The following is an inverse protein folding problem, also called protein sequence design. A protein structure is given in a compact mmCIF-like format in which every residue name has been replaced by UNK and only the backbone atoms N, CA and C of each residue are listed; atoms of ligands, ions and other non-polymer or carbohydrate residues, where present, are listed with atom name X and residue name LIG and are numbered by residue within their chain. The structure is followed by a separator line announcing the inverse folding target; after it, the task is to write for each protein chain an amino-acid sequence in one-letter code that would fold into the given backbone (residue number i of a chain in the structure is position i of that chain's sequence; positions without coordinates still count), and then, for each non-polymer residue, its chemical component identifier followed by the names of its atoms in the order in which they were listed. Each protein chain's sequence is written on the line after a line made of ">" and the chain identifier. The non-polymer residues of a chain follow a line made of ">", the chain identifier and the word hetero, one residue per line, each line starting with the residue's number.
data_IF_623494724720
#
_entry.id   IF_623494724720
#
_cell.length_a   1.000
_cell.length_b   1.000
_cell.length_c   1.000
_cell.angle_alpha   90.00
_cell.angle_beta   90.00
_cell.angle_gamma   90.00
#
_symmetry.space_group_name_H-M   'P 1'
#
loop_
_entity.id
_entity.type
_entity.pdbx_description
1 polymer ?
#
# COMPACT_ATOMS: atom_id res chain seq x y z
N UNK A 1 -23.09 -42.25 -27.77
CA UNK A 1 -23.64 -41.17 -27.02
C UNK A 1 -22.64 -40.69 -25.99
N UNK A 2 -21.71 -39.91 -26.18
CA UNK A 2 -20.95 -39.63 -24.81
C UNK A 2 -20.33 -38.49 -25.69
N UNK A 3 -21.04 -37.43 -24.73
CA UNK A 3 -20.48 -35.41 -24.71
C UNK A 3 -19.13 -35.51 -24.32
N UNK A 4 -18.10 -35.36 -24.65
CA UNK A 4 -16.72 -34.57 -24.70
C UNK A 4 -17.19 -33.28 -23.65
N UNK A 5 -17.50 -32.95 -23.15
CA UNK A 5 -17.56 -31.47 -22.09
C UNK A 5 -16.23 -30.87 -22.80
N UNK A 6 -16.31 -30.00 -23.23
CA UNK A 6 -15.00 -29.24 -23.56
C UNK A 6 -15.15 -28.39 -22.32
N UNK A 7 -14.04 -28.13 -21.33
CA UNK A 7 -13.48 -27.24 -20.45
C UNK A 7 -13.21 -26.15 -21.38
N UNK A 8 -14.17 -25.22 -21.22
CA UNK A 8 -13.86 -23.35 -21.91
C UNK A 8 -12.93 -22.92 -20.98
N UNK A 9 -11.44 -22.97 -20.76
CA UNK A 9 -10.76 -22.17 -20.47
C UNK A 9 -10.61 -20.92 -20.89
N UNK A 10 -11.41 -20.00 -20.15
CA UNK A 10 -11.49 -18.44 -20.97
C UNK A 10 -9.97 -18.02 -21.09
N UNK A 11 -9.41 -17.98 -22.17
CA UNK A 11 -8.34 -17.32 -22.65
C UNK A 11 -8.81 -15.92 -22.84
N UNK A 12 -8.67 -15.42 -22.00
CA UNK A 12 -9.14 -13.63 -21.93
C UNK A 12 -7.57 -13.04 -22.92
N UNK A 13 -7.90 -12.91 -23.91
CA UNK A 13 -7.23 -12.33 -25.03
C UNK A 13 -6.80 -11.03 -24.60
N UNK A 14 -5.66 -10.34 -24.35
CA UNK A 14 -5.59 -9.01 -22.92
C UNK A 14 -5.42 -8.27 -24.92
N UNK A 15 -7.04 -7.25 -24.79
CA UNK A 15 -7.37 -6.35 -25.40
C UNK A 15 -6.36 -5.50 -25.68
N UNK A 16 -5.55 -5.76 -27.14
CA UNK A 16 -3.87 -5.38 -27.70
C UNK A 16 -3.31 -3.43 -26.90
N UNK A 17 -4.38 -2.78 -26.42
CA UNK A 17 -4.23 -1.72 -25.57
C UNK A 17 -3.38 -1.97 -24.49
N UNK A 18 -3.46 -3.16 -23.53
CA UNK A 18 -3.31 -3.14 -22.45
C UNK A 18 -1.90 -4.13 -22.18
N UNK A 19 -1.64 -4.45 -23.75
CA UNK A 19 0.21 -5.37 -23.31
C UNK A 19 1.02 -4.44 -23.37
N UNK A 20 1.53 -3.23 -23.71
CA UNK A 20 2.10 -2.46 -23.26
C UNK A 20 1.63 -1.81 -22.27
N UNK A 21 1.48 -1.72 -21.23
CA UNK A 21 1.26 -1.69 -19.76
C UNK A 21 2.11 -2.66 -19.07
N UNK A 22 1.35 -3.65 -19.34
CA UNK A 22 2.19 -5.10 -18.74
C UNK A 22 3.38 -5.06 -19.06
N UNK A 23 3.97 -4.78 -20.33
CA UNK A 23 5.13 -4.90 -20.91
C UNK A 23 6.23 -4.09 -19.94
N UNK A 24 5.64 -2.48 -20.14
CA UNK A 24 5.97 -1.64 -18.87
C UNK A 24 6.18 -2.16 -16.90
N UNK A 25 5.32 -2.78 -16.99
CA UNK A 25 4.92 -3.45 -15.49
C UNK A 25 6.48 -4.45 -15.58
N UNK A 26 5.88 -5.26 -16.29
CA UNK A 26 7.19 -6.53 -16.19
C UNK A 26 8.82 -5.57 -16.33
N UNK A 27 8.35 -4.64 -16.93
CA UNK A 27 10.16 -4.11 -16.57
C UNK A 27 10.40 -3.33 -15.75
N UNK A 28 9.47 -2.60 -15.22
CA UNK A 28 9.36 -2.09 -13.47
C UNK A 28 9.81 -3.74 -12.51
N UNK A 29 9.14 -4.29 -12.73
CA UNK A 29 9.48 -5.42 -11.66
C UNK A 29 10.87 -5.98 -11.74
N UNK A 30 11.36 -6.43 -13.02
CA UNK A 30 12.64 -6.17 -13.24
C UNK A 30 13.61 -5.41 -12.15
N UNK A 31 13.62 -4.36 -12.37
CA UNK A 31 14.22 -3.28 -11.86
C UNK A 31 14.13 -3.42 -10.23
N UNK A 32 12.42 -3.51 -9.63
CA UNK A 32 12.55 -4.03 -8.32
C UNK A 32 13.36 -5.32 -7.93
N UNK A 33 13.28 -6.47 -8.74
CA UNK A 33 14.08 -7.20 -8.22
C UNK A 33 15.54 -7.25 -7.89
N UNK A 34 16.22 -6.70 -8.99
CA UNK A 34 17.71 -5.89 -8.84
C UNK A 34 18.14 -5.57 -7.96
N UNK A 35 16.84 -4.32 -7.22
CA UNK A 35 17.27 -3.27 -6.50
C UNK A 35 16.94 -4.13 -4.76
N UNK A 36 16.55 -5.14 -4.46
CA UNK A 36 15.95 -5.85 -3.57
C UNK A 36 16.48 -7.21 -3.47
N UNK A 37 17.71 -7.27 -2.63
CA UNK A 37 18.10 -8.94 -2.47
C UNK A 37 17.08 -9.91 -1.82
N UNK A 38 16.06 -9.33 -0.67
CA UNK A 38 15.59 -10.00 -0.48
C UNK A 38 14.10 -10.99 -1.32
N UNK A 39 14.27 -10.41 -1.99
CA UNK A 39 13.48 -11.27 -3.30
C UNK A 39 14.17 -12.24 -3.97
N UNK A 40 14.58 -13.26 -3.40
CA UNK A 40 14.74 -14.55 -3.86
C UNK A 40 13.79 -15.60 -5.23
N UNK A 41 13.19 -15.33 -4.91
CA UNK A 41 12.17 -15.51 -6.08
C UNK A 41 11.32 -14.46 -6.84
N UNK A 42 11.67 -14.30 -8.42
CA UNK A 42 11.22 -13.52 -9.26
C UNK A 42 9.60 -14.23 -9.15
N UNK A 43 8.62 -15.42 -8.92
CA UNK A 43 7.65 -15.87 -9.05
C UNK A 43 6.68 -14.79 -7.91
N UNK A 44 7.80 -14.44 -7.01
CA UNK A 44 6.98 -14.50 -5.80
C UNK A 44 6.64 -13.17 -5.80
N UNK A 45 7.04 -11.89 -6.35
CA UNK A 45 6.84 -11.03 -6.35
C UNK A 45 5.91 -10.74 -7.93
N UNK A 46 4.61 -9.63 -7.36
CA UNK A 46 3.42 -9.34 -8.60
C UNK A 46 3.20 -8.34 -8.32
N UNK A 47 2.62 -7.84 -9.64
CA UNK A 47 2.19 -6.49 -10.03
C UNK A 47 0.47 -6.68 -10.08
N UNK A 48 -0.49 -5.95 -9.27
CA UNK A 48 -1.64 -6.01 -10.27
C UNK A 48 -1.61 -4.59 -10.45
N UNK A 49 -2.61 -4.47 -11.82
CA UNK A 49 -2.90 -3.52 -12.47
C UNK A 49 -4.34 -2.56 -12.78
N UNK A 50 -4.55 -1.57 -12.50
CA UNK A 50 -6.14 -0.60 -12.60
C UNK A 50 -5.74 0.16 -13.53
N UNK A 51 -6.41 0.22 -14.32
CA UNK A 51 -6.52 1.58 -15.53
C UNK A 51 -7.87 2.32 -15.10
N UNK A 52 -7.48 3.65 -14.91
CA UNK A 52 -8.72 4.84 -14.72
C UNK A 52 -8.50 5.76 -16.48
N UNK A 53 -9.60 5.95 -16.55
CA UNK A 53 -10.33 6.64 -17.69
C UNK A 53 -10.95 7.57 -17.28
N UNK A 54 -10.74 8.94 -18.03
CA UNK A 54 -11.77 10.08 -17.90
C UNK A 54 -11.85 10.42 -19.57
N UNK A 55 -13.25 11.26 -19.38
CA UNK A 55 -13.40 11.93 -20.51
C UNK A 55 -13.37 13.73 -19.68
N UNK A 56 -13.27 14.56 -20.58
CA UNK A 56 -12.80 16.09 -20.53
C UNK A 56 -12.71 16.81 -21.61
N UNK A 57 -12.10 18.06 -21.01
CA UNK A 57 -11.80 19.60 -21.59
C UNK A 57 -10.35 20.12 -21.10
N UNK A 58 -9.46 20.19 -21.84
CA UNK A 58 -8.73 21.01 -20.96
C UNK A 58 -8.88 22.56 -21.60
N UNK A 59 -9.53 23.58 -20.84
CA UNK A 59 -9.90 24.88 -20.92
C UNK A 59 -8.74 25.68 -19.98
N UNK A 60 -8.28 26.80 -20.86
CA UNK A 60 -7.40 27.84 -20.12
C UNK A 60 -6.41 27.00 -19.13
N UNK A 61 -5.79 25.89 -19.19
CA UNK A 61 -4.98 25.05 -18.75
C UNK A 61 -5.33 24.78 -17.32
N UNK A 62 -6.87 24.37 -17.22
CA UNK A 62 -7.60 23.88 -16.34
C UNK A 62 -7.85 22.43 -17.16
N UNK A 63 -7.54 21.62 -16.57
CA UNK A 63 -7.86 19.81 -17.27
C UNK A 63 -9.55 19.39 -16.37
N UNK A 64 -10.52 19.88 -17.23
CA UNK A 64 -11.90 19.35 -16.61
C UNK A 64 -12.12 17.87 -17.17
N UNK A 65 -11.70 17.10 -16.38
CA UNK A 65 -11.74 15.85 -16.70
C UNK A 65 -12.83 15.06 -15.90
N UNK A 66 -13.27 14.00 -15.94
CA UNK A 66 -14.45 12.80 -14.98
C UNK A 66 -14.71 12.20 -15.70
N UNK A 67 -14.69 11.08 -14.21
CA UNK A 67 -14.81 9.58 -15.05
C UNK A 67 -16.56 9.14 -15.52
N UNK A 68 -17.60 10.41 -14.46
CA UNK A 68 -18.88 10.71 -14.83
C UNK A 68 -19.32 10.74 -16.56
N UNK A 69 -18.10 11.58 -16.81
CA UNK A 69 -18.22 12.50 -18.59
C UNK A 69 -18.09 10.82 -19.34
N UNK A 70 -17.80 9.88 -18.58
CA UNK A 70 -17.34 8.75 -19.55
C UNK A 70 -18.87 8.01 -20.47
N UNK A 71 -18.85 8.27 -21.97
CA UNK A 71 -20.02 7.85 -22.45
C UNK A 71 -20.45 6.39 -22.51
N UNK A 72 -20.81 5.64 -21.92
CA UNK A 72 -21.55 4.25 -21.88
C UNK A 72 -22.33 3.87 -23.11
N UNK A 73 -22.09 2.79 -23.60
CA UNK A 73 -21.44 2.03 -23.32
C UNK A 73 -20.06 2.51 -24.94
N UNK A 74 -19.80 3.43 -25.19
CA UNK A 74 -18.95 3.71 -25.86
C UNK A 74 -16.95 3.76 -25.36
N UNK A 75 -17.33 4.10 -24.60
CA UNK A 75 -16.18 4.44 -23.39
C UNK A 75 -16.54 3.34 -22.39
N UNK A 76 -14.96 3.20 -22.03
CA UNK A 76 -14.27 1.83 -20.85
C UNK A 76 -14.86 2.68 -19.81
N UNK A 77 -15.50 1.93 -18.66
CA UNK A 77 -15.55 2.10 -17.18
C UNK A 77 -14.46 3.08 -16.84
N UNK A 78 -14.96 4.05 -15.46
CA UNK A 78 -13.66 4.99 -15.26
C UNK A 78 -12.66 3.98 -14.20
N UNK A 79 -13.00 2.98 -14.13
CA UNK A 79 -11.51 1.99 -13.35
C UNK A 79 -11.91 0.59 -13.90
N UNK A 80 -10.61 -0.27 -14.85
CA UNK A 80 -11.05 -1.42 -15.28
C UNK A 80 -9.93 -2.30 -14.88
N UNK A 81 -9.75 -3.33 -14.87
CA UNK A 81 -8.87 -4.43 -14.88
C UNK A 81 -7.56 -4.51 -16.35
N UNK A 82 -6.64 -5.18 -16.13
CA UNK A 82 -6.04 -5.18 -17.79
C UNK A 82 -7.13 -5.78 -18.73
N UNK A 83 -8.13 -6.64 -18.33
CA UNK A 83 -8.83 -7.66 -18.94
C UNK A 83 -9.96 -6.67 -19.72
N UNK A 84 -9.99 -5.55 -19.26
CA UNK A 84 -11.15 -4.39 -19.52
C UNK A 84 -12.45 -5.14 -18.34
N UNK A 85 -12.72 -5.32 -17.37
CA UNK A 85 -13.64 -6.08 -16.44
C UNK A 85 -13.54 -4.34 -15.13
N UNK A 86 -14.72 -4.08 -15.56
CA UNK A 86 -14.62 -3.01 -14.39
C UNK A 86 -14.48 -2.85 -13.09
N UNK A 87 -13.66 -1.85 -11.90
CA UNK A 87 -13.31 -2.05 -11.25
C UNK A 87 -13.72 -0.64 -9.92
N UNK A 88 -15.09 -0.57 -8.76
CA UNK A 88 -15.72 -0.13 -8.31
C UNK A 88 -14.95 0.23 -7.33
N UNK A 89 -13.92 -0.51 -6.16
CA UNK A 89 -13.47 -0.32 -5.59
C UNK A 89 -11.77 -1.05 -5.30
N UNK A 90 -11.13 0.20 -5.38
CA UNK A 90 -9.41 0.17 -5.01
C UNK A 90 -8.73 -1.24 -3.84
N UNK A 91 -10.10 -0.65 -2.91
CA UNK A 91 -9.47 -0.88 -1.39
C UNK A 91 -9.88 -3.04 -1.53
N UNK A 92 -10.90 -3.27 -1.88
CA UNK A 92 -11.66 -4.04 -2.17
C UNK A 92 -11.16 -4.82 -3.45
N UNK A 93 -9.56 -5.23 -3.86
CA UNK A 93 -9.36 -5.47 -4.86
C UNK A 93 -8.74 -6.72 -4.38
N UNK A 94 -9.22 -7.68 -4.82
CA UNK A 94 -8.84 -9.22 -4.47
C UNK A 94 -7.30 -10.03 -4.94
N UNK A 95 -6.95 -10.17 -3.74
CA UNK A 95 -5.67 -11.36 -4.27
C UNK A 95 -5.91 -12.25 -4.58
N UNK A 96 -5.42 -13.17 -5.21
CA UNK A 96 -5.08 -14.76 -5.98
C UNK A 96 -5.86 -15.58 -5.11
N UNK A 97 -5.19 -15.99 -4.15
CA UNK A 97 -5.33 -16.48 -2.92
C UNK A 97 -4.51 -16.30 -1.71
N UNK A 98 -4.60 -16.89 -0.15
CA UNK A 98 -4.58 -16.87 0.79
C UNK A 98 -2.51 -16.81 1.18
N UNK A 99 -2.21 -17.25 -0.19
CA UNK A 99 -0.54 -17.25 -0.10
C UNK A 99 -0.17 -16.21 -0.42
N UNK A 100 -0.96 -14.75 -0.94
CA UNK A 100 -0.40 -13.64 -1.47
C UNK A 100 -0.77 -12.72 -0.17
N UNK A 101 -0.21 -11.51 0.01
CA UNK A 101 0.23 -10.35 0.38
C UNK A 101 0.04 -9.19 -0.06
N UNK A 102 -0.38 -7.72 0.74
CA UNK A 102 0.13 -7.10 -0.33
C UNK A 102 1.12 -6.52 0.40
N UNK A 103 2.18 -6.03 -0.59
CA UNK A 103 3.65 -5.13 0.23
C UNK A 103 3.49 -3.76 0.25
N UNK A 104 2.73 -3.14 -0.72
CA UNK A 104 2.22 -1.54 -0.91
C UNK A 104 1.09 -1.35 0.08
N UNK A 105 0.21 -0.90 1.37
CA UNK A 105 -0.27 0.20 1.94
C UNK A 105 -1.48 0.65 0.46
N UNK A 106 -0.89 0.98 -0.09
CA UNK A 106 -1.64 1.69 -1.17
C UNK A 106 -1.55 1.12 -2.71
N UNK A 107 -2.17 1.55 -3.34
CA UNK A 107 -1.93 1.80 -4.85
C UNK A 107 -1.28 3.15 -5.30
N UNK A 108 -0.19 3.02 -6.57
CA UNK A 108 0.84 3.81 -6.35
C UNK A 108 0.47 4.21 -8.21
N UNK A 109 0.93 5.72 -8.85
CA UNK A 109 1.00 5.66 -10.29
C UNK A 109 1.57 5.14 -10.61
N UNK A 110 1.78 4.01 -11.82
CA UNK A 110 2.46 3.70 -12.60
C UNK A 110 3.31 5.47 -13.85
N UNK A 111 4.67 5.68 -13.06
CA UNK A 111 5.25 6.64 -14.17
C UNK A 111 5.79 6.44 -15.07
N UNK A 112 5.61 5.67 -16.31
CA UNK A 112 6.47 5.66 -17.06
C UNK A 112 5.73 5.91 -18.68
N UNK A 113 6.98 6.20 -19.10
CA UNK A 113 6.80 6.63 -20.75
C UNK A 113 5.78 8.30 -20.78
N UNK A 114 5.36 8.35 -21.67
CA UNK A 114 5.06 9.98 -21.79
C UNK A 114 3.74 9.88 -20.91
N UNK A 115 3.89 10.72 -20.00
CA UNK A 115 2.59 11.17 -18.84
C UNK A 115 2.79 12.58 -18.52
N UNK A 116 1.85 12.95 -17.81
CA UNK A 116 2.33 14.38 -17.10
C UNK A 116 2.90 13.98 -15.90
N UNK A 117 2.90 15.16 -14.83
CA UNK A 117 3.51 14.85 -13.80
C UNK A 117 2.32 14.42 -12.39
N UNK A 118 1.35 14.12 -13.42
CA UNK A 118 -0.22 13.79 -12.32
C UNK A 118 0.22 12.32 -12.58
N UNK A 119 0.88 11.49 -13.65
CA UNK A 119 0.65 10.02 -14.23
C UNK A 119 -0.37 9.90 -15.25
N UNK A 120 -1.06 11.25 -15.79
CA UNK A 120 -1.85 11.28 -16.64
C UNK A 120 -1.16 10.89 -18.77
N UNK A 121 -1.85 9.84 -19.23
CA UNK A 121 -1.51 10.76 -20.57
C UNK A 121 -3.08 11.14 -21.33
N UNK A 122 -3.05 11.46 -22.66
CA UNK A 122 -3.72 11.96 -23.30
C UNK A 122 -3.92 11.64 -24.27
N UNK A 123 -5.16 11.62 -25.17
CA UNK A 123 -5.66 11.21 -26.33
C UNK A 123 -7.03 11.84 -27.27
N UNK A 124 -7.16 12.08 -28.15
CA UNK A 124 -7.90 12.86 -29.05
C UNK A 124 -9.00 12.52 -28.46
N UNK A 125 -10.20 10.98 -28.90
CA UNK A 125 -11.54 11.24 -28.47
C UNK A 125 -11.79 9.39 -28.47
N UNK A 126 -10.35 8.96 -28.74
CA UNK A 126 -10.77 7.12 -29.46
C UNK A 126 -9.81 6.64 -27.90
N UNK A 127 -10.45 6.07 -27.10
CA UNK A 127 -9.58 5.05 -26.12
C UNK A 127 -8.63 4.16 -27.16
N UNK A 128 -9.23 3.49 -27.34
CA UNK A 128 -8.59 2.60 -28.69
C UNK A 128 -7.65 2.92 -29.29
N UNK A 129 -7.61 3.90 -29.23
CA UNK A 129 -6.51 4.71 -30.34
C UNK A 129 -4.54 4.41 -29.76
N UNK A 130 -3.74 4.40 -30.35
CA UNK A 130 -2.61 4.39 -30.35
C UNK A 130 -1.51 5.43 -30.17
N UNK A 131 -2.89 6.88 -29.85
CA UNK A 131 -1.75 7.87 -29.75
C UNK A 131 -2.19 8.50 -28.58
N UNK A 132 -1.16 8.35 -27.63
CA UNK A 132 -1.61 8.90 -26.42
C UNK A 132 -0.15 9.74 -25.76
N UNK A 133 -0.74 10.60 -25.36
CA UNK A 133 1.07 11.67 -24.82
C UNK A 133 0.49 12.17 -23.25
N UNK A 134 1.80 12.59 -22.46
CA UNK A 134 1.60 12.95 -21.51
C UNK A 134 1.52 14.35 -21.33
N UNK A 135 1.59 14.99 -22.81
CA UNK A 135 1.45 17.05 -22.52
C UNK A 135 0.02 16.92 -23.13
N UNK A 136 -0.89 17.59 -22.34
CA UNK A 136 -2.18 17.79 -22.85
C UNK A 136 -2.37 18.89 -23.89
N UNK A 137 -3.51 18.76 -24.50
CA UNK A 137 -3.70 19.60 -25.51
C UNK A 137 -5.33 20.17 -25.65
N UNK A 138 -5.49 21.51 -26.38
CA UNK A 138 -6.94 21.97 -26.21
C UNK A 138 -7.78 20.80 -27.00
N UNK A 139 -7.48 19.78 -27.67
CA UNK A 139 -7.94 18.77 -28.62
C UNK A 139 -8.17 17.39 -27.82
N UNK A 140 -7.33 17.26 -26.51
CA UNK A 140 -7.18 16.14 -25.91
C UNK A 140 -8.87 15.86 -24.84
N UNK A 141 -9.57 14.70 -25.37
CA UNK A 141 -11.02 14.85 -24.98
C UNK A 141 -10.81 13.51 -23.75
N UNK A 142 -9.87 13.07 -24.05
CA UNK A 142 -9.91 11.56 -23.06
C UNK A 142 -8.14 11.55 -22.51
N UNK A 143 -8.10 10.80 -21.25
CA UNK A 143 -6.79 11.00 -20.47
C UNK A 143 -7.22 9.28 -19.75
N UNK A 144 -6.20 8.33 -19.53
CA UNK A 144 -5.70 7.73 -18.84
C UNK A 144 -4.69 7.40 -18.05
N UNK A 145 -4.75 6.98 -16.81
CA UNK A 145 -3.99 6.78 -15.59
C UNK A 145 -3.83 5.08 -15.38
N UNK A 146 -2.51 5.01 -14.97
CA UNK A 146 -2.46 3.34 -14.95
C UNK A 146 -2.24 3.45 -13.28
N UNK A 147 -2.44 2.22 -12.36
CA UNK A 147 -2.12 2.48 -11.42
C UNK A 147 -1.51 0.91 -10.63
N UNK A 148 -0.84 0.65 -10.26
CA UNK A 148 -0.18 -0.56 -9.86
C UNK A 148 0.20 -0.47 -8.58
N UNK A 149 -0.31 -1.91 -7.59
CA UNK A 149 -0.13 -2.57 -6.54
C UNK A 149 1.15 -3.48 -6.27
N UNK A 150 1.69 -3.66 -5.63
CA UNK A 150 2.86 -4.80 -5.26
C UNK A 150 2.44 -5.89 -4.37
N UNK A 151 2.83 -7.03 -4.80
CA UNK A 151 2.05 -8.32 -3.53
C UNK A 151 3.35 -9.24 -4.28
N UNK A 152 3.25 -9.88 -2.58
CA UNK A 152 4.59 -10.85 -2.63
C UNK A 152 4.15 -12.42 -2.25
N UNK A 153 4.07 -13.09 -3.01
CA UNK A 153 3.35 -14.78 -2.23
C UNK A 153 4.49 -15.12 -1.31
N UNK A 154 4.08 -15.86 0.23
CA UNK A 154 4.61 -16.03 1.52
C UNK A 154 5.03 -16.90 0.76
N UNK A 155 6.64 -17.72 1.49
CA UNK A 155 6.36 -19.12 1.29
C UNK A 155 6.06 -19.50 2.11
N UNK A 156 4.89 -21.18 2.04
CA UNK A 156 4.27 -21.95 2.15
C UNK A 156 5.04 -22.65 3.38
N UNK A 157 6.32 -22.83 3.64
CA UNK A 157 7.05 -23.46 4.37
C UNK A 157 7.49 -22.57 5.88
N UNK A 158 7.11 -21.38 5.58
CA UNK A 158 7.07 -20.78 7.03
C UNK A 158 5.63 -20.42 7.60
N UNK A 159 4.97 -21.28 7.29
CA UNK A 159 2.75 -21.19 7.68
C UNK A 159 3.10 -22.17 8.47
N UNK A 160 3.94 -23.33 8.37
CA UNK A 160 3.59 -24.29 9.52
C UNK A 160 4.05 -24.40 11.07
N UNK A 161 5.41 -23.94 11.10
CA UNK A 161 6.19 -23.33 12.40
C UNK A 161 5.35 -22.02 13.64
N UNK A 162 4.53 -21.83 13.21
CA UNK A 162 3.19 -20.93 14.03
C UNK A 162 2.49 -21.37 14.82
N UNK A 163 1.78 -22.67 13.74
CA UNK A 163 0.08 -23.14 13.84
C UNK A 163 0.37 -24.16 14.89
N UNK A 164 1.31 -25.16 14.74
CA UNK A 164 1.42 -25.91 16.36
C UNK A 164 1.54 -25.85 17.46
N UNK A 165 2.37 -24.54 18.14
CA UNK A 165 2.61 -24.36 19.16
C UNK A 165 1.76 -23.22 20.18
N UNK A 166 0.36 -23.43 19.46
CA UNK A 166 -0.95 -22.35 20.02
C UNK A 166 -2.01 -23.55 20.99
N UNK A 167 -1.72 -24.93 20.84
CA UNK A 167 -2.55 -26.09 21.48
C UNK A 167 -1.47 -27.18 22.07
N UNK A 168 -1.28 -26.92 23.40
CA UNK A 168 -0.86 -27.60 24.61
C UNK A 168 -0.02 -26.50 25.83
N UNK A 169 -1.05 -26.44 26.59
CA UNK A 169 -1.09 -26.59 28.25
C UNK A 169 -1.53 -25.74 28.46
N UNK A 170 -2.76 -26.10 29.27
CA UNK A 170 -3.66 -25.67 30.39
C UNK A 170 -3.11 -26.77 31.88
N UNK A 171 -2.56 -26.04 32.73
CA UNK A 171 -2.77 -26.35 34.25
C UNK A 171 -1.86 -27.13 34.63
N UNK A 172 -0.97 -26.82 35.74
CA UNK A 172 -0.76 -27.00 36.73
C UNK A 172 0.55 -26.49 37.59
N UNK A 173 0.47 -26.06 38.93
CA UNK A 173 1.41 -25.99 39.77
C UNK A 173 1.72 -24.51 40.34
N UNK A 174 1.76 -24.05 41.38
CA UNK A 174 1.23 -23.48 42.51
C UNK A 174 1.58 -22.62 43.41
N UNK A 175 0.69 -21.62 44.27
CA UNK A 175 0.20 -20.59 44.61
C UNK A 175 1.77 -20.51 45.49
N UNK A 176 2.42 -19.46 45.22
CA UNK A 176 3.36 -19.28 46.36
C UNK A 176 3.37 -17.54 46.58
N UNK A 177 2.63 -17.07 48.22
CA UNK A 177 1.75 -16.16 48.62
C UNK A 177 3.32 -15.30 49.24
N UNK A 178 3.11 -14.05 49.26
CA UNK A 178 4.12 -12.69 49.60
C UNK A 178 5.49 -12.55 49.17
N UNK A 179 5.98 -11.56 49.11
CA UNK A 179 5.76 -9.98 49.80
C UNK A 179 6.17 -9.02 48.90
N UNK A 180 5.07 -7.59 49.42
CA UNK A 180 5.29 -6.47 48.71
C UNK A 180 6.29 -5.20 49.56
N UNK A 181 6.60 -4.59 49.10
CA UNK A 181 5.77 -3.60 47.83
C UNK A 181 6.85 -2.93 47.01
N UNK A 182 6.22 -1.89 46.06
CA UNK A 182 7.10 -1.35 45.22
C UNK A 182 5.96 -1.66 43.73
N UNK A 183 5.05 -0.45 43.49
CA UNK A 183 4.92 -0.48 42.39
C UNK A 183 5.62 0.05 41.25
N UNK A 184 6.23 -0.41 40.44
CA UNK A 184 6.72 0.54 39.66
C UNK A 184 6.21 -0.50 38.16
N UNK A 185 5.07 0.51 37.62
CA UNK A 185 4.69 0.11 35.92
C UNK A 185 5.81 0.04 35.47
N UNK A 186 6.26 -1.05 34.59
CA UNK A 186 7.35 -0.94 33.55
C UNK A 186 6.83 0.03 32.97
N UNK A 187 7.61 0.41 31.99
CA UNK A 187 8.51 1.99 31.46
C UNK A 187 7.43 2.14 30.29
N UNK A 188 8.28 1.86 28.98
CA UNK A 188 7.72 1.59 27.95
C UNK A 188 8.17 -0.13 27.61
N UNK A 189 6.93 -0.93 26.39
CA UNK A 189 7.15 -1.71 25.95
C UNK A 189 8.29 -2.37 26.31
N UNK A 190 9.54 -3.29 26.42
CA UNK A 190 10.77 -3.97 26.68
C UNK A 190 11.35 -4.14 24.78
N UNK A 191 9.96 -3.91 24.06
CA UNK A 191 10.37 -4.54 22.91
C UNK A 191 10.21 -3.33 21.66
N UNK A 192 9.65 -2.10 22.35
CA UNK A 192 9.64 -1.07 21.69
C UNK A 192 10.70 -0.64 20.58
N UNK A 193 11.74 -0.42 21.78
CA UNK A 193 13.14 -0.61 21.02
C UNK A 193 13.66 -1.15 19.48
N UNK A 194 13.13 -2.21 19.87
CA UNK A 194 13.80 -3.51 19.01
C UNK A 194 12.78 -2.60 17.83
N UNK A 195 11.48 -2.61 17.89
CA UNK A 195 10.37 -2.47 17.15
C UNK A 195 10.91 -0.96 16.10
N UNK A 196 11.61 -0.07 16.64
CA UNK A 196 11.76 1.24 16.63
C UNK A 196 13.11 1.31 15.25
N UNK A 197 13.65 0.30 16.09
CA UNK A 197 14.85 -0.08 15.21
C UNK A 197 14.41 -0.93 14.05
N UNK A 198 13.41 -1.31 13.72
CA UNK A 198 13.19 -2.49 12.56
C UNK A 198 11.95 -1.04 11.95
N UNK A 199 12.32 -0.44 12.01
CA UNK A 199 11.01 0.62 11.20
C UNK A 199 12.45 1.08 9.57
N UNK A 200 11.76 1.39 8.85
CA UNK A 200 12.46 1.39 7.72
C UNK A 200 12.83 2.42 7.48
N UNK A 201 12.03 3.43 8.22
CA UNK A 201 11.81 5.08 7.64
C UNK A 201 11.07 5.91 9.11
N UNK A 202 11.90 7.11 9.00
CA UNK A 202 11.19 7.60 10.50
C UNK A 202 9.66 7.93 10.27
N UNK A 203 9.12 7.85 9.17
CA UNK A 203 7.51 8.28 9.22
C UNK A 203 6.88 7.02 10.17
N UNK A 204 7.82 5.75 9.89
CA UNK A 204 6.83 4.30 10.74
C UNK A 204 7.33 4.42 11.82
N UNK A 205 8.28 5.44 12.44
CA UNK A 205 8.81 5.45 13.92
C UNK A 205 7.87 6.38 14.50
N UNK A 206 7.51 7.52 13.81
CA UNK A 206 6.40 8.29 14.03
C UNK A 206 5.37 7.72 14.59
N UNK A 207 4.64 6.99 13.41
CA UNK A 207 3.62 6.34 13.76
C UNK A 207 3.41 4.89 14.92
N UNK A 208 4.48 4.30 15.05
CA UNK A 208 4.79 3.33 16.06
C UNK A 208 4.42 4.32 17.55
N UNK A 209 5.57 4.95 17.88
CA UNK A 209 5.76 6.07 18.79
C UNK A 209 4.57 6.72 19.07
N UNK A 210 4.28 7.42 18.30
CA UNK A 210 3.08 8.35 18.56
C UNK A 210 1.66 7.71 19.39
N UNK A 211 1.55 6.19 18.52
CA UNK A 211 0.59 4.92 18.97
C UNK A 211 0.77 4.71 20.75
N UNK A 212 2.04 4.37 20.90
CA UNK A 212 2.25 3.56 21.81
C UNK A 212 2.31 4.56 22.81
N UNK A 213 2.95 6.00 23.05
CA UNK A 213 2.74 7.05 23.81
C UNK A 213 1.29 7.04 24.52
N UNK A 214 0.51 7.64 23.59
CA UNK A 214 -1.44 7.96 23.19
C UNK A 214 -1.59 6.52 24.44
N UNK A 215 -1.40 5.09 23.79
CA UNK A 215 -2.09 3.94 24.62
C UNK A 215 -1.58 4.05 26.11
N UNK A 216 -0.11 4.26 26.41
CA UNK A 216 0.32 4.29 27.87
C UNK A 216 0.09 5.57 28.65
N UNK A 217 -0.24 6.55 27.78
CA UNK A 217 -0.79 8.29 28.70
C UNK A 217 -2.58 8.23 28.81
N UNK A 218 -3.15 7.60 27.59
CA UNK A 218 -4.45 7.36 27.30
C UNK A 218 -5.13 8.96 27.02
N UNK A 219 -4.32 10.29 26.72
CA UNK A 219 -4.10 11.32 26.01
C UNK A 219 -3.93 12.15 27.17
N UNK A 220 -3.47 11.75 28.61
CA UNK A 220 -3.47 12.53 29.90
C UNK A 220 -2.01 13.23 30.11
N UNK A 221 -1.74 14.62 29.36
CA UNK A 221 -0.77 15.40 29.48
C UNK A 221 0.32 15.49 30.75
N UNK A 222 -0.93 15.40 32.27
CA UNK A 222 0.19 15.01 33.45
C UNK A 222 1.03 13.86 33.36
N UNK A 223 0.58 12.48 32.74
CA UNK A 223 1.66 11.68 32.65
C UNK A 223 2.56 11.92 31.48
N UNK A 224 1.72 12.06 30.36
CA UNK A 224 2.91 12.73 29.76
C UNK A 224 4.65 12.80 29.95
N UNK A 225 4.25 13.82 30.99
CA UNK A 225 5.26 14.72 31.48
C UNK A 225 6.23 13.64 31.85
N UNK A 226 5.95 12.44 33.03
CA UNK A 226 6.80 11.48 33.09
C UNK A 226 7.54 11.16 32.52
N UNK A 227 7.26 10.76 31.25
CA UNK A 227 7.32 9.80 30.48
C UNK A 227 8.23 10.68 29.09
N UNK A 228 8.54 12.16 29.48
CA UNK A 228 9.25 12.94 28.42
C UNK A 228 10.19 12.84 27.92
N UNK A 229 11.44 12.09 29.34
CA UNK A 229 12.91 12.07 29.22
C UNK A 229 12.66 10.75 28.35
N UNK A 230 12.54 9.73 28.49
CA UNK A 230 12.14 8.52 27.84
C UNK A 230 12.12 8.40 25.94
N UNK A 231 10.89 9.32 25.94
CA UNK A 231 9.98 9.77 24.89
C UNK A 231 11.36 10.66 23.96
N UNK A 232 11.79 11.85 24.65
CA UNK A 232 13.36 12.25 23.95
C UNK A 232 14.13 11.29 23.76
N UNK A 233 14.52 10.54 24.61
CA UNK A 233 15.99 9.46 24.16
C UNK A 233 15.73 8.75 23.20
N UNK A 234 14.35 7.96 23.16
CA UNK A 234 13.86 7.09 21.81
C UNK A 234 13.99 8.03 20.69
N UNK A 235 13.10 9.11 20.37
CA UNK A 235 13.33 9.64 19.55
C UNK A 235 14.83 9.97 19.26
N UNK A 236 15.75 10.80 20.08
CA UNK A 236 17.02 11.13 19.77
C UNK A 236 17.40 9.86 19.28
N UNK A 237 17.85 8.48 19.55
CA UNK A 237 18.47 7.52 19.52
C UNK A 237 17.71 6.88 17.99
N UNK A 238 16.50 7.10 17.57
CA UNK A 238 15.87 6.05 16.48
C UNK A 238 15.73 6.70 15.27
N UNK A 239 15.34 7.94 15.35
CA UNK A 239 14.98 9.28 14.88
C UNK A 239 15.97 9.96 13.40
N UNK A 240 16.48 9.44 12.43
CA UNK A 240 16.97 10.19 11.75
C UNK A 240 17.87 11.60 10.78
N UNK A 241 16.16 11.64 10.89
CA UNK A 241 16.26 13.37 10.78
C UNK A 241 15.80 14.34 11.32
N UNK A 242 16.38 15.50 11.62
CA UNK A 242 15.71 16.66 12.57
C UNK A 242 14.62 16.86 12.13
N UNK A 243 14.16 16.79 10.91
CA UNK A 243 12.53 17.15 10.60
C UNK A 243 11.41 16.11 11.19
N UNK A 244 12.10 14.99 11.15
CA UNK A 244 10.94 13.98 11.38
C UNK A 244 10.70 14.46 12.95
N UNK A 245 11.51 14.01 13.58
CA UNK A 245 12.04 14.74 15.75
C UNK A 245 11.01 15.96 15.39
N UNK A 246 11.34 16.83 14.77
CA UNK A 246 9.85 18.18 15.17
C UNK A 246 8.56 17.85 14.49
N UNK A 247 8.40 16.83 13.65
CA UNK A 247 7.01 16.80 13.53
C UNK A 247 6.38 15.83 14.23
N UNK A 248 7.11 14.21 14.91
CA UNK A 248 6.96 13.67 16.33
C UNK A 248 6.23 14.71 17.23
N UNK A 249 6.84 15.44 17.39
CA UNK A 249 6.28 16.84 18.54
C UNK A 249 5.43 17.49 18.50
N UNK A 250 5.23 18.01 16.98
CA UNK A 250 4.19 18.73 17.01
C UNK A 250 2.84 17.59 16.74
N UNK A 251 2.88 16.68 16.31
CA UNK A 251 1.54 15.88 16.43
C UNK A 251 1.17 15.34 17.45
N UNK A 252 2.27 14.89 18.58
CA UNK A 252 2.31 14.73 19.43
C UNK A 252 1.31 16.01 21.07
N UNK A 253 1.71 17.55 20.56
CA UNK A 253 1.17 18.31 20.86
C UNK A 253 0.26 18.76 20.66
N UNK A 254 -0.31 18.43 18.84
CA UNK A 254 -1.67 18.72 18.52
C UNK A 254 -2.75 17.35 19.01
N UNK A 255 -2.45 16.52 19.37
CA UNK A 255 -3.58 15.75 20.78
C UNK A 255 -3.44 16.20 21.63
N UNK A 256 -3.01 15.99 22.70
CA UNK A 256 -3.28 17.13 23.96
C UNK A 256 -3.88 18.90 23.97
N UNK A 257 -3.90 19.52 22.85
CA UNK A 257 -4.68 20.55 22.23
C UNK A 257 -6.17 20.49 22.29
N UNK A 258 -6.43 19.21 21.95
CA UNK A 258 -8.21 18.91 21.48
C UNK A 258 -8.79 18.23 23.37
#
# INVERSE_FOLDING_TARGET
>A
MEKRQKVTQDTVIPRLLHADYRAKVEEFKKVRIIQDSSIKDPASLEYDMVIENQRGISLFGIPLYGGNSLVHPLDPPNYETESGRPVNDFELFPLPDLSWRWTWDKWRVLMIGDLDEQGWSYAYTRFRGHRWRGIYRVNNFIRRRLWVRERIQEDSHLIEEDSTDAMITQNSHPLKKTESPVDTEPDFPSDLSDLLENCKIDRERTELLLRSVLEKTKGDETILENYRDSIQKLVDETFVFNNSKKLFWDQLASVHHN
#
